data_IF_219492612482
#
_entry.id   IF_219492612482
#
_cell.length_a   1.000
_cell.length_b   1.000
_cell.length_c   1.000
_cell.angle_alpha   90.00
_cell.angle_beta   90.00
_cell.angle_gamma   90.00
#
_symmetry.space_group_name_H-M   'P 1'
#
loop_
_entity.id
_entity.type
_entity.pdbx_description
1 polymer ?
#
# COMPACT_ATOMS: atom_id res chain seq x y z
N UNK A 1 -14.13 -18.10 -14.22
CA UNK A 1 -12.82 -18.05 -13.97
C UNK A 1 -11.91 -17.16 -14.66
N UNK A 2 -11.40 -16.14 -13.69
CA UNK A 2 -10.57 -15.26 -14.02
C UNK A 2 -10.49 -14.20 -13.33
N UNK A 3 -9.38 -13.99 -12.19
CA UNK A 3 -7.75 -13.47 -12.40
C UNK A 3 -7.59 -13.75 -11.65
N UNK A 4 -6.28 -15.41 -11.86
CA UNK A 4 -4.64 -14.83 -10.93
C UNK A 4 -4.34 -13.93 -9.90
N UNK A 5 -4.81 -14.40 -8.49
CA UNK A 5 -3.45 -13.88 -7.34
C UNK A 5 -2.54 -14.11 -7.94
N UNK A 6 -2.33 -12.70 -7.94
CA UNK A 6 -0.67 -11.88 -8.04
C UNK A 6 -0.83 -12.30 -6.26
N UNK A 7 -0.27 -13.40 -6.38
CA UNK A 7 0.93 -13.62 -5.31
C UNK A 7 2.27 -12.41 -5.21
N UNK A 8 1.77 -11.61 -4.57
CA UNK A 8 2.64 -10.47 -3.61
C UNK A 8 3.89 -11.11 -2.63
N UNK A 9 4.21 -11.54 -2.32
CA UNK A 9 5.11 -12.38 -1.58
C UNK A 9 6.18 -11.68 -0.59
N UNK A 10 6.46 -11.91 0.15
CA UNK A 10 7.34 -11.79 1.52
C UNK A 10 7.47 -10.74 2.08
N UNK A 11 7.97 -9.81 0.99
CA UNK A 11 8.51 -8.31 1.16
C UNK A 11 7.18 -7.18 0.93
N UNK A 12 6.80 -6.43 1.25
CA UNK A 12 6.19 -5.10 1.57
C UNK A 12 6.42 -4.04 1.42
N UNK A 13 6.26 -3.02 0.67
CA UNK A 13 7.23 -1.52 1.03
C UNK A 13 5.89 -0.77 1.71
N UNK A 14 5.46 0.08 2.67
CA UNK A 14 4.57 0.97 2.63
C UNK A 14 4.39 1.92 2.12
N UNK A 15 3.48 2.11 1.86
CA UNK A 15 2.91 3.32 0.68
C UNK A 15 1.90 4.20 1.38
N UNK A 16 2.23 5.65 1.25
CA UNK A 16 1.21 6.50 1.87
C UNK A 16 0.10 6.96 0.74
N UNK A 17 -1.36 6.64 1.41
CA UNK A 17 -2.49 6.63 1.02
C UNK A 17 -2.60 8.21 0.48
N UNK A 18 -1.60 9.23 0.43
CA UNK A 18 -1.87 11.01 0.35
C UNK A 18 -1.01 11.37 -0.82
N UNK A 19 0.64 10.47 -0.74
CA UNK A 19 1.54 11.21 -1.84
C UNK A 19 1.74 10.10 -2.74
N UNK A 20 1.53 8.63 -2.10
CA UNK A 20 2.07 7.49 -3.17
C UNK A 20 4.03 7.19 -2.70
N UNK A 21 4.41 8.31 -1.42
CA UNK A 21 5.72 7.74 -1.53
C UNK A 21 5.79 6.20 -0.71
N UNK A 22 6.79 5.23 -1.37
CA UNK A 22 6.94 4.00 -0.68
C UNK A 22 8.61 3.86 0.21
N UNK A 23 8.08 3.65 0.98
CA UNK A 23 9.26 2.78 1.84
C UNK A 23 9.21 1.08 2.00
N UNK A 24 10.81 1.08 2.17
CA UNK A 24 10.41 -0.78 3.39
C UNK A 24 9.84 -0.91 4.01
N UNK A 25 9.19 -1.83 4.42
CA UNK A 25 8.02 -1.87 5.41
C UNK A 25 9.34 -2.61 6.82
N UNK A 26 8.94 -1.65 7.76
CA UNK A 26 9.97 -2.39 9.39
C UNK A 26 9.21 -3.20 9.34
N UNK A 27 10.24 -4.65 9.71
CA UNK A 27 9.53 -5.92 11.20
C UNK A 27 9.29 -5.21 12.30
N UNK A 28 8.26 -5.56 12.48
CA UNK A 28 8.09 -4.76 14.33
C UNK A 28 7.16 -3.69 14.62
N UNK A 29 6.98 -3.19 13.12
CA UNK A 29 6.25 -1.80 12.99
C UNK A 29 4.97 -2.13 11.98
N UNK A 30 3.64 -1.77 12.00
CA UNK A 30 2.65 -2.10 10.79
C UNK A 30 2.57 -0.69 10.07
N UNK A 31 2.71 -0.80 9.22
CA UNK A 31 2.91 0.14 8.00
C UNK A 31 1.49 1.29 8.80
N UNK A 32 0.44 0.63 9.00
CA UNK A 32 -0.49 1.58 9.40
C UNK A 32 -0.03 2.59 10.84
N UNK A 33 0.76 2.63 11.54
CA UNK A 33 1.43 3.11 12.50
C UNK A 33 2.49 4.20 12.17
N UNK A 34 2.89 3.59 10.96
CA UNK A 34 4.13 4.55 10.19
C UNK A 34 3.45 5.78 9.53
N UNK A 35 4.27 6.83 9.91
CA UNK A 35 4.00 8.18 9.45
C UNK A 35 4.86 8.36 8.31
N UNK A 36 4.30 8.83 6.80
CA UNK A 36 5.05 8.89 5.99
C UNK A 36 6.18 10.61 5.60
N UNK A 37 7.36 10.22 5.92
CA UNK A 37 8.51 11.76 6.10
C UNK A 37 8.21 13.02 5.04
N UNK A 38 7.29 12.45 3.84
CA UNK A 38 7.06 13.50 2.86
C UNK A 38 5.59 14.10 3.06
N UNK A 39 4.78 13.30 3.60
CA UNK A 39 3.44 14.02 3.56
C UNK A 39 2.97 14.31 5.46
N UNK A 40 3.20 13.13 5.99
CA UNK A 40 2.84 13.06 7.31
C UNK A 40 1.42 12.27 7.14
N UNK A 41 1.35 11.73 6.12
CA UNK A 41 0.19 10.29 6.03
C UNK A 41 0.40 9.29 6.45
N UNK A 42 -0.58 8.77 6.59
CA UNK A 42 -0.79 7.25 6.66
C UNK A 42 -0.45 6.08 5.65
N UNK A 43 0.19 5.08 6.40
CA UNK A 43 0.97 4.55 5.13
C UNK A 43 -0.17 3.09 5.43
N UNK A 44 0.10 2.38 4.13
CA UNK A 44 -0.93 1.22 3.92
C UNK A 44 0.35 -0.07 3.61
N UNK A 45 0.64 -0.76 3.75
CA UNK A 45 1.24 -2.26 3.13
C UNK A 45 0.70 -2.08 1.13
N UNK A 46 1.44 -2.29 0.44
CA UNK A 46 1.98 -2.33 -0.45
C UNK A 46 1.50 -3.93 -0.78
N UNK A 47 0.93 -4.04 -1.84
CA UNK A 47 0.49 -5.49 -2.25
C UNK A 47 -0.63 -6.27 -1.42
N UNK A 48 -1.15 -5.59 -0.07
CA UNK A 48 -2.11 -6.22 0.12
C UNK A 48 -3.61 -5.90 -0.10
N UNK A 49 -4.38 -6.80 -0.03
CA UNK A 49 -5.84 -6.63 -0.67
C UNK A 49 -6.66 -5.26 -0.21
N UNK A 50 -5.98 -4.01 0.54
CA UNK A 50 -6.70 -2.90 0.71
C UNK A 50 -6.13 -1.89 -0.15
N UNK A 51 -4.85 -2.60 -0.72
CA UNK A 51 -3.84 -1.50 -1.81
C UNK A 51 -4.59 -1.36 -3.20
N UNK A 52 -4.97 -3.03 -3.55
CA UNK A 52 -6.12 -3.47 -5.09
C UNK A 52 -7.17 -2.52 -4.89
N UNK A 53 -7.83 -2.53 -3.60
CA UNK A 53 -9.12 -1.55 -3.88
C UNK A 53 -9.04 0.01 -3.62
N UNK A 54 -7.49 0.30 -3.77
CA UNK A 54 -7.32 1.69 -3.27
C UNK A 54 -6.93 1.88 -5.19
N UNK A 55 -6.57 1.29 -5.61
CA UNK A 55 -5.98 1.06 -6.86
C UNK A 55 -7.22 1.10 -8.21
N UNK A 56 -8.14 0.30 -7.64
CA UNK A 56 -9.48 0.27 -8.53
C UNK A 56 -10.77 1.06 -8.32
N UNK A 57 -10.17 2.14 -7.16
CA UNK A 57 -11.17 3.53 -6.99
C UNK A 57 -10.28 4.25 -7.41
N UNK A 58 -8.84 4.09 -7.52
CA UNK A 58 -8.03 5.77 -8.82
C UNK A 58 -8.54 5.04 -9.83
N UNK A 59 -8.49 4.09 -10.43
CA UNK A 59 -9.02 3.97 -11.67
C UNK A 59 -10.29 4.42 -12.51
N UNK A 60 -11.34 3.86 -11.12
CA UNK A 60 -12.99 4.13 -11.55
C UNK A 60 -13.61 6.00 -11.30
N UNK A 61 -12.82 6.73 -10.71
CA UNK A 61 -12.96 8.16 -10.90
C UNK A 61 -12.43 8.96 -12.44
N UNK A 62 -12.70 9.54 -13.14
CA UNK A 62 -12.80 10.01 -14.51
C UNK A 62 -12.46 11.69 -13.77
#
# INVERSE_FOLDING_TARGET
MQEEKHGLGSGGNCICVKCNYKIPHRPGIPCREEKCPQCGGKMVREGGYHHELLEKKRKKTP
#
